data_IF_143817297627
#
_entry.id   IF_143817297627
#
_cell.length_a   1.000
_cell.length_b   1.000
_cell.length_c   1.000
_cell.angle_alpha   90.00
_cell.angle_beta   90.00
_cell.angle_gamma   90.00
#
_symmetry.space_group_name_H-M   'P 1'
#
loop_
_entity.id
_entity.type
_entity.pdbx_description
1 polymer ?
#
# COMPACT_ATOMS: atom_id res chain seq x y z
N UNK A 1 14.53 70.16 16.79
CA UNK A 1 14.85 70.55 15.54
C UNK A 1 14.76 69.03 14.96
N UNK A 2 13.69 68.51 14.09
CA UNK A 2 14.49 67.39 12.92
C UNK A 2 15.65 66.20 13.54
N UNK A 3 14.93 65.45 12.88
CA UNK A 3 13.50 64.22 12.39
C UNK A 3 14.43 62.83 11.93
N UNK A 4 13.81 61.74 12.27
CA UNK A 4 13.97 60.63 11.43
C UNK A 4 14.82 60.02 11.19
N UNK A 5 15.03 58.09 10.86
CA UNK A 5 14.41 57.20 10.97
C UNK A 5 15.10 56.08 11.29
N UNK A 6 14.53 54.79 11.27
CA UNK A 6 14.18 53.50 11.77
C UNK A 6 15.29 53.21 10.07
N UNK A 7 15.72 52.14 10.78
CA UNK A 7 15.24 50.62 9.40
C UNK A 7 16.02 49.02 10.24
N UNK A 8 14.72 48.68 10.97
CA UNK A 8 14.69 46.88 11.07
C UNK A 8 14.67 46.43 9.71
N UNK A 9 15.87 45.15 10.05
CA UNK A 9 15.60 43.97 9.01
C UNK A 9 16.16 42.50 9.48
N UNK A 10 15.52 42.05 10.41
CA UNK A 10 14.03 40.93 10.07
C UNK A 10 15.20 39.82 9.05
N UNK A 11 16.00 39.10 9.69
CA UNK A 11 16.34 38.13 9.53
C UNK A 11 15.21 36.94 9.37
N UNK A 12 14.46 36.56 8.41
CA UNK A 12 13.60 35.64 7.92
C UNK A 12 14.33 33.96 8.11
N UNK A 13 14.57 33.43 9.88
CA UNK A 13 15.03 31.92 9.70
C UNK A 13 13.75 31.67 8.89
N UNK A 14 13.69 31.04 7.88
CA UNK A 14 12.59 29.80 7.16
C UNK A 14 12.88 28.86 8.00
N UNK A 15 12.15 28.46 8.87
CA UNK A 15 11.97 27.36 9.45
C UNK A 15 11.47 26.18 7.91
N UNK A 16 12.56 25.79 7.81
CA UNK A 16 12.53 24.27 7.06
C UNK A 16 11.62 23.43 8.27
N UNK A 17 10.62 23.17 7.99
CA UNK A 17 9.78 22.44 8.22
C UNK A 17 10.14 20.87 8.14
N UNK A 18 11.49 20.47 8.30
CA UNK A 18 11.62 18.86 8.36
C UNK A 18 10.50 18.51 8.60
N UNK A 19 9.85 17.60 7.27
CA UNK A 19 8.53 16.61 7.65
C UNK A 19 9.21 15.62 7.68
N UNK A 20 9.19 15.31 8.95
CA UNK A 20 9.36 14.31 9.78
C UNK A 20 8.97 13.08 9.29
N UNK A 21 9.72 11.79 8.95
CA UNK A 21 9.73 10.79 8.13
C UNK A 21 8.42 10.08 8.54
N UNK A 22 7.01 10.20 8.31
CA UNK A 22 5.73 9.75 8.46
C UNK A 22 6.21 7.78 9.00
N UNK A 23 6.55 7.58 9.81
CA UNK A 23 7.00 6.18 9.80
C UNK A 23 5.99 5.02 9.01
N UNK A 24 6.31 4.63 7.88
CA UNK A 24 5.93 3.52 7.44
C UNK A 24 5.24 2.35 8.40
N UNK A 25 3.59 2.72 7.96
CA UNK A 25 3.17 1.50 9.00
C UNK A 25 3.21 0.17 7.80
N UNK A 26 3.72 -1.27 8.54
CA UNK A 26 4.09 -2.03 7.76
C UNK A 26 2.90 -3.20 8.35
N UNK A 27 2.62 -3.83 7.53
CA UNK A 27 1.64 -4.90 7.88
C UNK A 27 2.26 -6.23 7.27
N UNK A 28 2.10 -7.45 7.75
CA UNK A 28 2.55 -8.79 7.03
C UNK A 28 1.95 -9.59 7.07
N UNK A 29 1.50 -10.72 6.76
CA UNK A 29 0.71 -11.71 6.79
C UNK A 29 0.99 -12.53 5.77
N UNK A 30 1.34 -14.19 6.49
CA UNK A 30 1.71 -15.38 5.87
C UNK A 30 0.30 -16.14 5.55
N UNK A 31 -0.21 -16.37 4.20
CA UNK A 31 -1.01 -16.80 4.15
C UNK A 31 -1.05 -18.77 4.04
N UNK A 32 -2.34 -19.58 3.99
CA UNK A 32 -1.86 -20.80 4.72
C UNK A 32 -1.12 -21.47 3.38
N UNK A 33 -0.91 -21.23 1.98
CA UNK A 33 -0.43 -22.15 1.13
C UNK A 33 1.15 -21.60 0.94
N UNK A 34 1.59 -20.45 1.80
CA UNK A 34 2.81 -19.69 1.85
C UNK A 34 3.36 -18.48 1.31
N UNK A 35 1.86 -18.46 1.10
CA UNK A 35 2.60 -16.98 0.48
C UNK A 35 2.63 -15.56 1.52
N UNK A 36 3.63 -14.87 1.48
CA UNK A 36 3.70 -13.83 2.52
C UNK A 36 3.49 -12.27 1.45
N UNK A 37 2.40 -11.66 2.28
CA UNK A 37 2.09 -10.49 1.76
C UNK A 37 2.07 -9.55 2.76
N UNK A 38 3.35 -8.66 1.95
CA UNK A 38 3.48 -7.38 2.91
C UNK A 38 2.68 -6.46 2.65
N UNK A 39 2.77 -5.08 2.92
CA UNK A 39 2.01 -4.12 2.94
C UNK A 39 2.55 -2.63 3.68
N UNK A 40 2.68 -1.32 3.17
CA UNK A 40 2.97 -0.59 3.66
C UNK A 40 2.48 0.68 3.62
N UNK A 41 3.01 1.96 3.85
CA UNK A 41 1.91 3.17 3.49
C UNK A 41 3.17 3.93 3.38
N UNK A 42 3.75 4.29 1.78
CA UNK A 42 4.60 5.45 1.17
C UNK A 42 4.15 6.62 1.35
N UNK A 43 5.04 7.77 2.18
CA UNK A 43 4.48 9.18 2.08
C UNK A 43 2.88 9.23 2.70
N UNK A 44 2.86 8.61 2.84
CA UNK A 44 0.96 8.73 3.84
C UNK A 44 -0.14 8.88 2.76
N UNK A 45 0.33 9.00 1.44
CA UNK A 45 -0.57 8.60 0.13
C UNK A 45 -0.32 7.42 -0.46
N UNK A 46 -0.07 6.41 -0.65
CA UNK A 46 0.73 5.68 -1.39
C UNK A 46 0.62 4.21 -0.34
N UNK A 47 -0.07 3.28 -1.00
CA UNK A 47 -0.40 2.00 -0.32
C UNK A 47 0.36 1.21 -1.45
N UNK A 48 1.50 0.95 -0.94
CA UNK A 48 2.59 -0.82 -1.39
C UNK A 48 2.51 -2.03 -0.92
N UNK A 49 2.07 -2.56 -1.98
CA UNK A 49 1.98 -4.05 -1.91
C UNK A 49 2.67 -5.06 -2.55
N UNK A 50 3.47 -6.49 -2.13
CA UNK A 50 4.49 -6.91 -2.24
C UNK A 50 4.04 -8.63 -1.99
N UNK A 51 4.18 -9.11 -2.86
CA UNK A 51 3.72 -10.53 -2.50
C UNK A 51 4.60 -11.37 -2.90
N UNK A 52 5.00 -11.85 -1.77
CA UNK A 52 6.47 -12.98 -1.56
C UNK A 52 5.77 -14.17 -1.62
N UNK A 53 6.14 -15.09 -2.66
CA UNK A 53 6.28 -16.48 -2.37
C UNK A 53 7.09 -16.84 -1.34
N UNK A 54 7.17 -18.07 -0.08
CA UNK A 54 7.79 -18.02 0.79
C UNK A 54 8.44 -19.20 0.30
N UNK A 55 8.35 -20.01 -0.93
CA UNK A 55 9.22 -20.81 -1.31
C UNK A 55 9.43 -20.19 -2.89
N UNK A 56 10.88 -20.95 -3.26
CA UNK A 56 11.20 -20.74 -4.69
C UNK A 56 10.52 -21.31 -5.58
N UNK A 57 9.14 -20.38 -6.22
CA UNK A 57 8.04 -21.21 -6.83
C UNK A 57 8.85 -20.95 -8.42
N UNK A 58 9.19 -22.27 -9.14
CA UNK A 58 8.90 -22.51 -10.77
C UNK A 58 7.53 -22.52 -11.12
N UNK A 59 6.55 -21.74 -11.58
CA UNK A 59 5.44 -21.11 -11.54
C UNK A 59 5.65 -21.98 -12.93
N UNK A 60 6.27 -21.94 -13.53
CA UNK A 60 6.50 -21.59 -15.15
C UNK A 60 4.86 -21.55 -15.67
N UNK A 61 4.80 -20.03 -15.16
CA UNK A 61 3.16 -20.00 -15.00
C UNK A 61 2.80 -17.90 -14.63
N UNK A 62 1.81 -18.12 -14.14
CA UNK A 62 1.18 -16.77 -13.83
C UNK A 62 0.71 -16.60 -12.17
N UNK A 63 1.41 -15.14 -12.20
CA UNK A 63 1.28 -14.82 -10.76
C UNK A 63 0.25 -13.37 -10.54
N UNK A 64 -0.64 -13.65 -10.41
CA UNK A 64 -1.66 -12.32 -10.09
C UNK A 64 -1.65 -11.68 -8.61
N UNK A 65 -1.76 -10.39 -8.88
CA UNK A 65 -2.15 -9.34 -7.62
C UNK A 65 -3.57 -8.77 -8.13
N UNK A 66 -4.47 -8.67 -7.39
CA UNK A 66 -5.78 -8.27 -7.88
C UNK A 66 -6.38 -7.22 -6.74
N UNK A 67 -6.66 -5.98 -7.15
CA UNK A 67 -7.41 -5.00 -5.71
C UNK A 67 -8.74 -4.55 -6.01
N UNK A 68 -9.90 -4.95 -4.97
CA UNK A 68 -11.20 -4.39 -4.86
C UNK A 68 -11.41 -3.39 -4.29
N UNK A 69 -11.91 -2.78 -4.10
CA UNK A 69 -12.57 -1.82 -2.91
C UNK A 69 -13.79 -2.50 -2.43
N UNK A 70 -13.63 -2.73 -0.90
CA UNK A 70 -14.63 -3.21 -0.48
C UNK A 70 -16.07 -2.75 0.21
N UNK A 71 -15.37 -1.10 0.38
CA UNK A 71 -16.20 -0.04 0.46
C UNK A 71 -15.73 1.16 -0.20
N UNK A 72 -17.10 2.09 -0.09
CA UNK A 72 -16.88 3.60 -0.58
C UNK A 72 -16.52 4.67 0.29
N UNK A 73 -15.28 4.08 1.58
CA UNK A 73 -15.14 5.24 2.12
C UNK A 73 -13.93 5.92 1.81
N UNK A 74 -13.19 5.35 0.93
CA UNK A 74 -12.02 6.26 0.76
C UNK A 74 -12.20 6.85 -1.14
N UNK A 75 -11.42 7.51 -1.58
CA UNK A 75 -11.64 8.09 -2.66
C UNK A 75 -9.92 7.46 -3.32
N UNK A 76 -10.10 6.47 -4.38
CA UNK A 76 -8.41 5.64 -4.87
C UNK A 76 -8.32 6.75 -6.12
N UNK A 77 -6.93 7.42 -6.43
CA UNK A 77 -6.55 8.26 -7.16
C UNK A 77 -6.50 6.89 -8.59
N UNK A 78 -6.13 5.92 -8.26
CA UNK A 78 -5.70 5.29 -9.27
C UNK A 78 -7.32 4.30 -9.41
N UNK A 79 -7.04 3.77 -11.02
CA UNK A 79 -8.33 2.73 -11.27
C UNK A 79 -8.82 1.84 -10.48
N UNK A 80 -9.52 1.51 -9.94
CA UNK A 80 -10.08 0.41 -9.29
C UNK A 80 -11.62 -0.40 -9.78
N UNK A 81 -11.73 -1.41 -10.16
CA UNK A 81 -10.61 -2.90 -9.56
C UNK A 81 -9.77 -2.67 -10.21
N UNK A 82 -8.65 -3.29 -9.80
CA UNK A 82 -7.34 -3.35 -10.38
C UNK A 82 -6.70 -5.04 -10.41
N UNK A 83 -6.01 -5.39 -11.64
CA UNK A 83 -5.06 -6.42 -11.50
C UNK A 83 -3.84 -6.02 -12.28
N UNK A 84 -2.72 -6.87 -11.56
CA UNK A 84 -1.65 -7.03 -12.38
C UNK A 84 -0.82 -8.51 -12.26
N UNK A 85 -0.68 -9.08 -13.70
CA UNK A 85 -0.53 -10.43 -14.26
C UNK A 85 0.99 -10.34 -14.01
N UNK A 86 1.85 -11.33 -13.65
CA UNK A 86 3.19 -11.54 -13.98
C UNK A 86 3.41 -13.02 -14.28
N UNK A 87 4.23 -12.75 -16.14
CA UNK A 87 4.32 -14.43 -16.07
C UNK A 87 5.53 -14.70 -16.13
N UNK A 88 6.22 -16.04 -15.45
CA UNK A 88 7.29 -16.39 -15.24
C UNK A 88 7.77 -17.66 -15.65
N UNK A 89 8.86 -18.17 -15.78
CA UNK A 89 9.54 -19.59 -15.25
C UNK A 89 9.63 -19.55 -13.88
N UNK A 90 10.19 -18.23 -13.47
CA UNK A 90 10.23 -18.56 -12.60
C UNK A 90 10.74 -16.81 -11.72
N UNK A 91 10.08 -16.78 -10.47
CA UNK A 91 9.97 -15.36 -9.46
C UNK A 91 10.85 -15.44 -8.41
N UNK A 92 12.42 -14.73 -8.99
CA UNK A 92 12.84 -14.25 -7.67
C UNK A 92 12.89 -12.97 -7.04
N UNK A 93 11.91 -13.11 -6.37
CA UNK A 93 11.24 -11.74 -5.22
C UNK A 93 9.80 -11.66 -5.31
N UNK A 94 9.80 -9.86 -4.83
CA UNK A 94 8.54 -10.01 -4.42
C UNK A 94 7.65 -9.66 -5.87
N UNK A 95 6.43 -9.55 -6.48
CA UNK A 95 5.64 -9.30 -6.99
C UNK A 95 5.06 -7.59 -6.18
N UNK A 96 5.44 -6.18 -6.87
CA UNK A 96 4.65 -5.47 -6.71
C UNK A 96 3.40 -4.47 -7.12
N UNK A 97 2.65 -4.30 -6.49
CA UNK A 97 1.61 -3.81 -7.08
C UNK A 97 1.32 -1.96 -5.84
N UNK A 98 1.10 -0.50 -6.60
CA UNK A 98 1.14 0.13 -6.09
C UNK A 98 -0.20 1.07 -6.16
N UNK A 99 -0.64 1.69 -5.20
CA UNK A 99 -2.12 2.26 -5.44
C UNK A 99 -2.01 3.55 -4.93
N UNK A 100 -2.56 4.84 -5.46
CA UNK A 100 -2.43 5.89 -4.69
C UNK A 100 -4.05 6.25 -4.54
N UNK A 101 -4.15 6.93 -3.12
CA UNK A 101 -5.61 7.35 -2.44
C UNK A 101 -5.32 8.78 -1.84
N UNK A 102 -6.35 9.50 -1.77
CA UNK A 102 -6.64 10.78 -1.08
C UNK A 102 -6.76 10.89 0.20
N UNK A 103 -5.54 10.73 1.11
CA UNK A 103 -6.25 10.93 3.12
C UNK A 103 -6.88 11.43 3.17
N UNK A 104 -7.55 12.83 2.56
CA UNK A 104 -8.39 13.50 3.02
C UNK A 104 -10.03 12.84 3.24
N UNK A 105 -10.24 12.20 2.15
CA UNK A 105 -11.51 11.39 2.12
C UNK A 105 -11.58 10.23 3.13
N UNK A 106 -10.43 9.92 3.93
CA UNK A 106 -10.58 8.74 4.47
C UNK A 106 -11.24 9.29 5.96
N UNK A 107 -12.96 9.20 5.81
CA UNK A 107 -13.53 9.55 7.27
C UNK A 107 -14.35 8.42 8.14
N UNK A 108 -13.62 7.33 7.31
CA UNK A 108 -13.72 6.20 8.12
C UNK A 108 -13.14 4.91 7.92
N UNK A 109 -12.81 3.56 8.55
CA UNK A 109 -11.76 2.92 8.16
C UNK A 109 -12.45 2.38 6.34
N UNK A 110 -11.30 2.55 5.63
CA UNK A 110 -11.38 1.98 4.19
C UNK A 110 -11.13 0.10 4.12
N UNK A 111 -11.72 -0.44 3.49
CA UNK A 111 -11.18 -1.80 3.33
C UNK A 111 -10.82 -2.04 1.63
N UNK A 112 -9.85 -2.42 1.59
CA UNK A 112 -9.48 -3.02 0.46
C UNK A 112 -9.17 -4.34 0.38
N UNK A 113 -9.87 -5.24 0.01
CA UNK A 113 -9.52 -6.66 -0.64
C UNK A 113 -8.70 -6.54 -1.69
N UNK A 114 -7.40 -7.60 -1.37
CA UNK A 114 -6.77 -8.41 -2.24
C UNK A 114 -6.36 -9.59 -2.79
N UNK A 115 -6.76 -10.01 -4.16
CA UNK A 115 -6.41 -11.17 -4.46
C UNK A 115 -5.42 -11.59 -5.10
N UNK A 116 -4.92 -12.91 -4.45
CA UNK A 116 -3.52 -13.10 -5.10
C UNK A 116 -3.43 -14.67 -5.08
N UNK A 117 -2.47 -14.93 -6.18
CA UNK A 117 -2.34 -15.96 -6.58
C UNK A 117 -1.62 -16.55 -7.61
N UNK A 118 -1.50 -17.96 -7.85
CA UNK A 118 -0.53 -18.37 -9.14
C UNK A 118 -1.22 -19.10 -10.11
N UNK A 119 -1.03 -19.46 -11.04
CA UNK A 119 -2.20 -19.94 -12.03
C UNK A 119 -1.26 -21.01 -12.97
N UNK A 120 -0.97 -22.94 -12.82
CA UNK A 120 -0.21 -24.06 -13.37
C UNK A 120 -0.45 -23.85 -14.83
N UNK A 121 -0.16 -23.40 -15.59
CA UNK A 121 -0.09 -23.60 -16.74
C UNK A 121 -0.69 -25.30 -17.54
N UNK A 122 0.08 -26.48 -16.63
CA UNK A 122 0.27 -27.45 -17.43
C UNK A 122 -0.88 -28.34 -16.69
N UNK A 123 -1.33 -27.83 -15.63
CA UNK A 123 -2.70 -28.26 -14.82
C UNK A 123 -4.04 -27.58 -15.00
N UNK A 124 -4.14 -26.03 -15.27
CA UNK A 124 -5.29 -25.21 -15.61
C UNK A 124 -5.03 -25.23 -14.56
N UNK A 125 -4.45 -25.41 -13.22
CA UNK A 125 -5.41 -24.81 -11.70
C UNK A 125 -4.43 -23.79 -11.28
N UNK A 126 -5.58 -22.89 -10.63
CA UNK A 126 -4.81 -21.75 -9.83
C UNK A 126 -5.68 -21.73 -8.75
N UNK A 127 -4.24 -21.71 -7.95
CA UNK A 127 -4.26 -21.21 -6.29
C UNK A 127 -4.51 -19.47 -6.02
N UNK A 128 -5.91 -19.41 -5.49
CA UNK A 128 -5.80 -18.28 -5.36
C UNK A 128 -6.15 -17.88 -3.58
N UNK A 129 -5.96 -16.98 -3.03
CA UNK A 129 -6.10 -16.52 -1.91
C UNK A 129 -6.20 -15.10 -2.04
N UNK A 130 -6.76 -14.91 -0.32
CA UNK A 130 -7.31 -12.73 -0.24
C UNK A 130 -6.89 -12.60 0.89
N UNK A 131 -6.73 -11.50 0.85
CA UNK A 131 -6.41 -10.36 2.00
C UNK A 131 -7.20 -9.17 2.12
N UNK A 132 -7.61 -8.15 3.06
CA UNK A 132 -8.07 -7.58 3.62
C UNK A 132 -6.87 -6.53 4.13
N UNK A 133 -6.81 -5.40 2.96
CA UNK A 133 -6.04 -4.08 3.78
C UNK A 133 -6.85 -2.86 4.72
N UNK A 134 -7.14 -2.78 5.88
CA UNK A 134 -7.91 -2.04 6.19
C UNK A 134 -7.06 -0.61 6.52
N UNK A 135 -7.43 0.22 5.60
CA UNK A 135 -6.79 2.06 5.94
C UNK A 135 -7.81 2.79 7.23
N UNK A 136 -7.04 3.24 8.30
CA UNK A 136 -7.77 4.38 9.01
C UNK A 136 -7.05 5.46 10.00
N UNK A 137 -7.42 6.71 9.97
CA UNK A 137 -6.58 7.28 10.72
C UNK A 137 -6.72 7.07 12.57
N UNK A 138 -5.28 7.29 12.45
CA UNK A 138 -4.73 6.88 13.87
C UNK A 138 -4.47 8.27 14.42
N UNK A 139 -4.63 7.93 16.07
CA UNK A 139 -5.46 8.94 16.89
C UNK A 139 -4.09 10.38 16.83
N UNK A 140 -2.91 10.11 16.41
CA UNK A 140 -2.04 10.82 16.33
C UNK A 140 -2.27 11.66 14.29
N UNK A 141 -3.61 11.73 14.23
CA UNK A 141 -3.77 12.02 12.66
C UNK A 141 -3.11 11.08 11.48
N UNK A 142 -1.99 10.17 11.64
CA UNK A 142 -1.11 9.60 10.52
C UNK A 142 -2.33 8.31 10.19
N UNK A 143 -1.64 8.00 8.68
CA UNK A 143 -2.49 6.83 8.43
C UNK A 143 -2.05 5.54 8.73
N UNK A 144 -2.93 4.74 9.56
CA UNK A 144 -2.75 3.41 10.01
C UNK A 144 -3.38 2.47 8.94
N UNK A 145 -2.51 1.66 8.96
CA UNK A 145 -2.70 -0.13 8.09
C UNK A 145 -2.74 -1.47 9.02
N UNK A 146 -4.09 -1.85 8.76
CA UNK A 146 -3.90 -3.11 9.10
C UNK A 146 -4.00 -4.05 7.83
N UNK A 147 -3.56 -5.44 7.85
CA UNK A 147 -2.98 -6.63 6.90
C UNK A 147 -3.74 -8.09 7.41
N UNK A 148 -5.14 -8.47 6.97
CA UNK A 148 -5.16 -9.44 7.50
C UNK A 148 -5.81 -10.66 6.52
N UNK A 149 -5.40 -11.81 6.43
CA UNK A 149 -5.94 -13.06 5.44
C UNK A 149 -7.21 -13.45 6.07
N UNK A 150 -8.27 -13.17 4.39
CA UNK A 150 -9.31 -13.75 4.62
C UNK A 150 -9.55 -15.04 4.30
N UNK A 151 -10.27 -15.71 5.36
CA UNK A 151 -10.07 -17.73 5.36
C UNK A 151 -11.54 -17.49 4.44
N UNK A 152 -11.57 -18.21 3.18
CA UNK A 152 -12.78 -18.21 2.25
C UNK A 152 -13.81 -19.18 2.84
#
# INVERSE_FOLDING_TARGET
MRIFRTIVSALAVWAMTAATPVADDIGSVVTPTGVNVQTHIEAGTRLVIAVVPTMDVKLNGQLGIGFTPLDDQMVWTDSLPSVVMVEGDYFEGPVLQTMSFDPEYLNAPAVLGITFGACLPVSGVCILEEAEVTLEHSQDGSIGLTLATVTP
#
